data_IF_877579242410
#
_entry.id   IF_877579242410
#
_cell.length_a   1.000
_cell.length_b   1.000
_cell.length_c   1.000
_cell.angle_alpha   90.00
_cell.angle_beta   90.00
_cell.angle_gamma   90.00
#
_symmetry.space_group_name_H-M   'P 1'
#
loop_
_entity.id
_entity.type
_entity.pdbx_description
1 polymer ?
#
# COMPACT_ATOMS: atom_id res chain seq x y z
N UNK A 1 12.22 -33.31 -105.41
CA UNK A 1 12.40 -33.08 -104.15
C UNK A 1 13.20 -31.30 -104.40
N UNK A 2 12.66 -30.55 -104.28
CA UNK A 2 12.10 -29.42 -103.51
C UNK A 2 12.71 -28.98 -102.34
N UNK A 3 13.14 -27.59 -102.12
CA UNK A 3 13.01 -26.70 -103.37
C UNK A 3 13.41 -25.14 -102.30
N UNK A 4 14.66 -24.51 -102.88
CA UNK A 4 14.32 -23.27 -103.27
C UNK A 4 13.74 -22.04 -101.96
N UNK A 5 14.72 -21.78 -100.84
CA UNK A 5 15.26 -19.87 -101.23
C UNK A 5 14.23 -19.20 -101.12
N UNK A 6 14.38 -18.44 -99.60
CA UNK A 6 14.38 -16.78 -99.55
C UNK A 6 13.23 -16.69 -98.32
N UNK A 7 13.98 -15.62 -97.65
CA UNK A 7 13.24 -13.90 -97.48
C UNK A 7 12.91 -13.58 -95.95
N UNK A 8 13.37 -12.59 -95.48
CA UNK A 8 12.88 -11.56 -94.90
C UNK A 8 12.78 -11.76 -93.22
N UNK A 9 13.57 -10.86 -92.83
CA UNK A 9 13.54 -9.46 -91.74
C UNK A 9 12.53 -9.37 -90.63
N UNK A 10 12.88 -8.77 -90.09
CA UNK A 10 12.49 -7.79 -89.00
C UNK A 10 11.65 -7.67 -87.62
N UNK A 11 12.38 -7.54 -86.64
CA UNK A 11 11.50 -6.86 -85.71
C UNK A 11 10.90 -7.38 -84.46
N UNK A 12 11.47 -6.79 -83.22
CA UNK A 12 10.96 -5.98 -82.18
C UNK A 12 9.61 -6.73 -81.80
N UNK A 13 9.85 -7.02 -80.23
CA UNK A 13 8.94 -7.49 -79.63
C UNK A 13 8.87 -7.68 -77.86
N UNK A 14 9.51 -7.06 -77.14
CA UNK A 14 8.92 -7.12 -75.72
C UNK A 14 7.88 -6.82 -74.74
N UNK A 15 7.68 -8.28 -74.58
CA UNK A 15 6.72 -8.07 -73.84
C UNK A 15 5.68 -9.36 -73.59
N UNK A 16 5.92 -10.14 -72.91
CA UNK A 16 5.59 -10.71 -71.42
C UNK A 16 5.95 -11.92 -70.84
N UNK A 17 5.96 -12.35 -69.56
CA UNK A 17 4.71 -12.93 -68.77
C UNK A 17 5.33 -12.91 -67.00
N UNK A 18 5.41 -11.59 -66.98
CA UNK A 18 5.08 -11.34 -65.48
C UNK A 18 3.58 -11.69 -65.02
N UNK A 19 3.34 -13.31 -65.05
CA UNK A 19 1.91 -13.53 -64.64
C UNK A 19 1.69 -14.59 -64.11
N UNK A 20 3.02 -15.48 -63.69
CA UNK A 20 2.55 -16.55 -62.84
C UNK A 20 3.36 -16.37 -61.20
N UNK A 21 3.39 -15.49 -60.85
CA UNK A 21 4.21 -15.02 -59.20
C UNK A 21 2.98 -14.71 -58.43
N UNK A 22 1.59 -14.63 -58.61
CA UNK A 22 0.68 -13.93 -57.89
C UNK A 22 -0.34 -15.08 -57.06
N UNK A 23 -0.03 -16.09 -57.12
CA UNK A 23 -1.03 -16.85 -56.03
C UNK A 23 -0.77 -17.90 -54.95
N UNK A 24 0.64 -17.05 -54.64
CA UNK A 24 1.24 -17.90 -53.20
C UNK A 24 1.46 -17.01 -52.83
N UNK A 25 0.92 -15.96 -52.53
CA UNK A 25 1.47 -14.52 -51.56
C UNK A 25 -0.32 -14.04 -51.45
N UNK A 26 -1.52 -14.96 -51.62
CA UNK A 26 -2.32 -14.26 -50.73
C UNK A 26 -3.11 -15.19 -49.70
N UNK A 27 -2.54 -15.97 -49.55
CA UNK A 27 -2.67 -17.11 -48.41
C UNK A 27 -1.83 -16.94 -47.25
N UNK A 28 -1.23 -15.83 -47.13
CA UNK A 28 -0.35 -15.34 -45.40
C UNK A 28 -0.98 -14.11 -44.86
N UNK A 29 -1.85 -13.40 -45.09
CA UNK A 29 -2.21 -12.26 -45.24
C UNK A 29 -4.10 -12.30 -44.07
N UNK A 30 -4.46 -13.37 -43.31
CA UNK A 30 -5.46 -13.24 -42.95
C UNK A 30 -4.95 -14.11 -41.19
N UNK A 31 -4.94 -13.23 -40.40
CA UNK A 31 -4.94 -13.06 -39.05
C UNK A 31 -3.20 -12.72 -38.65
N UNK A 32 -3.03 -11.72 -38.55
CA UNK A 32 -1.87 -10.75 -37.34
C UNK A 32 -2.72 -9.84 -37.10
N UNK A 33 -4.05 -10.30 -36.40
CA UNK A 33 -4.80 -9.43 -35.59
C UNK A 33 -3.70 -9.43 -33.77
N UNK A 34 -4.13 -8.22 -33.82
CA UNK A 34 -3.17 -8.17 -32.50
C UNK A 34 -4.15 -8.64 -31.58
N UNK A 35 -3.47 -9.50 -30.84
CA UNK A 35 -3.74 -10.18 -29.28
C UNK A 35 -3.49 -9.19 -28.78
N UNK A 36 -4.22 -8.47 -28.37
CA UNK A 36 -4.47 -7.73 -26.89
C UNK A 36 -5.03 -9.19 -26.52
N UNK A 37 -4.36 -9.74 -25.72
CA UNK A 37 -5.10 -10.23 -24.88
C UNK A 37 -5.44 -9.28 -23.93
N UNK A 38 -7.30 -9.67 -23.90
CA UNK A 38 -7.45 -8.24 -22.81
C UNK A 38 -6.62 -9.00 -21.31
N UNK A 39 -6.03 -7.79 -21.48
CA UNK A 39 -4.98 -7.73 -19.83
C UNK A 39 -6.40 -7.80 -18.99
N UNK A 40 -6.15 -8.64 -18.18
CA UNK A 40 -7.15 -8.71 -16.83
C UNK A 40 -7.47 -7.47 -16.24
N UNK A 41 -8.22 -6.73 -16.05
CA UNK A 41 -8.81 -5.94 -15.42
C UNK A 41 -7.73 -6.04 -14.33
N UNK A 42 -6.94 -4.22 -14.09
CA UNK A 42 -5.49 -4.76 -13.06
C UNK A 42 -6.40 -4.35 -11.87
N UNK A 43 -7.72 -3.70 -11.58
CA UNK A 43 -8.11 -3.27 -10.60
C UNK A 43 -9.56 -3.37 -10.54
N UNK A 44 -9.77 -5.17 -10.08
CA UNK A 44 -11.35 -5.30 -10.72
C UNK A 44 -12.37 -5.80 -9.37
N UNK A 45 -12.06 -4.74 -8.40
CA UNK A 45 -12.52 -4.57 -7.13
C UNK A 45 -13.21 -2.90 -7.39
N UNK A 46 -12.84 -2.18 -7.70
CA UNK A 46 -12.71 -0.84 -7.88
C UNK A 46 -13.56 -0.67 -8.90
N UNK A 47 -14.88 0.04 -9.01
CA UNK A 47 -15.77 0.28 -10.05
C UNK A 47 -15.09 1.18 -11.17
N UNK A 48 -15.56 0.87 -12.39
CA UNK A 48 -15.07 2.33 -13.05
C UNK A 48 -15.73 3.19 -13.12
N UNK A 49 -14.75 4.50 -13.22
CA UNK A 49 -14.29 6.07 -12.55
C UNK A 49 -13.57 7.13 -12.56
N UNK A 50 -13.50 7.94 -12.15
CA UNK A 50 -12.52 8.95 -12.38
C UNK A 50 -11.45 8.34 -11.40
N UNK A 51 -11.42 7.82 -10.33
CA UNK A 51 -10.59 7.66 -9.58
C UNK A 51 -9.83 6.32 -10.04
N UNK A 52 -10.88 4.99 -10.68
CA UNK A 52 -9.51 3.92 -10.89
C UNK A 52 -9.15 4.47 -12.62
N UNK A 53 -9.41 5.50 -13.19
CA UNK A 53 -9.10 5.87 -14.53
C UNK A 53 -7.95 6.70 -13.99
N UNK A 54 -7.59 7.56 -12.89
CA UNK A 54 -7.09 8.40 -12.26
C UNK A 54 -5.04 7.87 -12.28
N UNK A 55 -5.47 6.47 -11.57
CA UNK A 55 -4.71 5.74 -10.79
C UNK A 55 -4.21 5.02 -11.99
N UNK A 56 -4.53 4.48 -13.17
CA UNK A 56 -3.72 3.71 -14.26
C UNK A 56 -3.47 4.83 -14.66
N UNK A 57 -3.62 5.72 -15.50
CA UNK A 57 -3.43 7.19 -15.68
C UNK A 57 -1.93 7.47 -15.59
N UNK A 58 -2.22 7.65 -14.29
CA UNK A 58 -0.70 7.83 -13.05
C UNK A 58 0.71 6.34 -13.54
N UNK A 59 0.20 5.53 -13.31
CA UNK A 59 0.48 4.50 -13.48
C UNK A 59 1.38 4.34 -15.14
N UNK A 60 0.71 4.60 -16.05
CA UNK A 60 0.98 4.53 -17.14
C UNK A 60 2.08 5.57 -18.06
N UNK A 61 1.82 6.76 -17.32
CA UNK A 61 2.77 7.93 -17.32
C UNK A 61 3.72 7.76 -16.69
N UNK A 62 4.15 7.21 -15.70
CA UNK A 62 5.30 7.16 -14.56
C UNK A 62 5.99 6.11 -15.56
N UNK A 63 5.80 4.86 -16.18
CA UNK A 63 6.05 3.88 -17.28
C UNK A 63 6.01 3.87 -18.06
N UNK A 64 5.94 4.48 -19.03
CA UNK A 64 5.99 4.64 -20.57
C UNK A 64 7.49 5.79 -21.16
N UNK A 65 8.55 4.86 -21.13
CA UNK A 65 9.85 5.27 -21.47
C UNK A 65 10.04 6.60 -22.39
N UNK A 66 10.66 7.42 -21.92
CA UNK A 66 10.62 8.58 -23.02
C UNK A 66 9.56 9.84 -23.03
N UNK A 67 8.61 9.18 -22.38
CA UNK A 67 7.40 9.98 -22.21
C UNK A 67 7.67 11.24 -21.37
N UNK A 68 7.09 12.15 -20.96
CA UNK A 68 7.03 13.45 -19.93
C UNK A 68 7.07 13.12 -18.87
N UNK A 69 6.58 12.33 -18.09
CA UNK A 69 6.16 11.53 -17.14
C UNK A 69 6.88 10.30 -16.54
N UNK A 70 7.48 10.12 -17.06
CA UNK A 70 8.80 9.16 -17.07
C UNK A 70 9.44 8.79 -15.65
N UNK A 71 9.42 7.57 -14.73
CA UNK A 71 10.01 7.75 -13.78
C UNK A 71 10.87 6.69 -13.70
N UNK A 72 12.04 6.96 -13.64
CA UNK A 72 13.12 5.48 -13.64
C UNK A 72 12.88 4.18 -12.57
N UNK A 73 12.81 3.30 -12.59
CA UNK A 73 12.22 2.35 -11.89
C UNK A 73 13.09 2.23 -9.86
N UNK A 74 14.13 2.87 -10.08
CA UNK A 74 14.62 2.83 -8.97
C UNK A 74 14.04 3.91 -8.02
N UNK A 75 13.29 5.02 -8.49
CA UNK A 75 12.51 6.24 -8.12
C UNK A 75 11.25 5.76 -7.82
N UNK A 76 10.24 5.20 -8.22
CA UNK A 76 8.90 4.67 -8.24
C UNK A 76 8.84 3.96 -7.03
N UNK A 77 8.44 4.63 -5.75
CA UNK A 77 8.79 4.48 -4.38
C UNK A 77 6.96 4.68 -4.60
N UNK A 78 6.38 3.83 -3.53
CA UNK A 78 5.06 4.24 -3.17
C UNK A 78 4.31 4.00 -1.74
N UNK A 79 4.14 4.83 -0.43
CA UNK A 79 3.73 4.72 0.28
C UNK A 79 2.17 4.20 0.71
N UNK A 80 2.26 3.99 1.77
CA UNK A 80 0.91 3.46 2.33
C UNK A 80 1.02 3.65 3.61
N UNK A 81 -0.18 4.36 4.37
CA UNK A 81 -0.57 4.33 5.43
C UNK A 81 -1.37 2.95 5.78
N UNK A 82 -1.36 2.07 6.56
CA UNK A 82 -1.95 0.97 7.09
C UNK A 82 -3.31 0.68 7.95
N UNK A 83 -3.58 1.22 8.84
CA UNK A 83 -4.43 1.73 10.13
C UNK A 83 -5.56 2.24 8.47
N UNK A 84 -6.66 1.74 8.66
CA UNK A 84 -7.87 2.76 7.46
C UNK A 84 -7.44 3.03 5.94
N UNK A 85 -6.34 2.62 5.76
CA UNK A 85 -5.66 2.90 3.99
C UNK A 85 -5.50 0.82 3.65
N UNK A 86 -4.65 -0.04 4.08
CA UNK A 86 -4.95 -0.84 3.60
C UNK A 86 -5.57 -2.02 4.69
N UNK A 87 -6.23 -1.80 5.72
CA UNK A 87 -7.02 -2.65 6.35
C UNK A 87 -8.20 -2.15 7.12
N UNK A 88 -8.81 -2.32 7.33
CA UNK A 88 -10.19 -1.98 8.73
C UNK A 88 -9.29 -1.18 9.74
N UNK A 89 -10.09 -0.29 10.28
CA UNK A 89 -9.12 0.55 11.78
C UNK A 89 -10.48 0.59 13.21
N UNK A 90 -11.74 0.29 12.72
CA UNK A 90 -12.36 0.53 13.73
C UNK A 90 -13.04 -1.00 14.33
N UNK A 91 -12.23 -1.45 15.92
CA UNK A 91 -11.56 -0.17 16.34
C UNK A 91 -9.78 -0.56 15.55
N UNK A 92 -8.79 0.23 16.24
CA UNK A 92 -7.60 0.52 15.76
C UNK A 92 -6.75 -1.49 16.11
N UNK A 93 -6.47 -2.12 15.20
CA UNK A 93 -6.13 -3.50 15.61
C UNK A 93 -4.78 -3.70 16.80
N UNK A 94 -3.67 -2.26 16.62
CA UNK A 94 -2.63 -2.72 17.61
C UNK A 94 -3.25 -1.71 19.08
N UNK A 95 -4.20 -0.87 19.25
CA UNK A 95 -5.40 -0.85 20.08
C UNK A 95 -5.91 -2.09 20.98
N UNK A 96 -6.22 -2.77 19.94
CA UNK A 96 -6.77 -4.29 20.62
C UNK A 96 -5.58 -5.34 21.37
N UNK A 97 -4.38 -5.62 21.18
CA UNK A 97 -3.31 -5.89 21.19
C UNK A 97 -2.66 -5.40 22.52
N UNK A 98 -2.97 -3.78 22.31
CA UNK A 98 -2.73 -3.11 23.81
C UNK A 98 -3.01 -3.16 24.75
N UNK A 99 -4.62 -3.66 24.83
CA UNK A 99 -5.51 -3.65 25.51
C UNK A 99 -5.47 -5.03 26.16
N UNK A 100 -4.93 -5.85 25.26
CA UNK A 100 -4.64 -7.79 26.12
C UNK A 100 -3.16 -7.53 26.73
N UNK A 101 -2.06 -6.55 26.49
CA UNK A 101 -0.94 -6.67 27.20
C UNK A 101 -1.09 -5.40 28.62
N UNK A 102 -2.34 -4.52 28.37
CA UNK A 102 -2.41 -3.84 29.59
C UNK A 102 -3.13 -4.52 30.53
N UNK A 103 -4.01 -5.86 30.01
CA UNK A 103 -4.69 -6.45 30.83
C UNK A 103 -3.77 -7.58 31.72
N UNK A 104 -3.02 -8.08 30.92
CA UNK A 104 -2.10 -9.02 31.46
C UNK A 104 -1.07 -7.89 32.50
N UNK A 105 -0.62 -7.12 32.58
CA UNK A 105 -0.07 -6.08 33.44
C UNK A 105 -1.14 -5.68 34.87
N UNK A 106 -2.56 -5.84 34.39
CA UNK A 106 -3.12 -5.56 35.60
C UNK A 106 -3.75 -6.53 36.31
N UNK A 107 -3.18 -7.78 35.98
CA UNK A 107 -3.04 -9.04 36.94
C UNK A 107 -2.24 -8.76 38.18
N UNK A 108 -0.23 -8.26 37.47
CA UNK A 108 0.48 -8.26 38.01
C UNK A 108 0.39 -7.31 39.05
N UNK A 109 -0.30 -5.89 38.54
CA UNK A 109 -0.06 -5.00 39.72
C UNK A 109 -1.62 -4.04 39.43
N UNK A 110 -2.80 -4.45 40.49
CA UNK A 110 -4.25 -3.66 40.11
C UNK A 110 -4.09 -2.20 40.03
N UNK A 111 -3.18 -1.82 40.53
CA UNK A 111 -3.30 0.01 40.94
C UNK A 111 -2.89 0.22 39.53
N UNK A 112 -2.63 -0.26 38.29
CA UNK A 112 -2.30 0.27 36.85
C UNK A 112 -3.66 0.62 36.60
N UNK A 113 -4.94 -0.60 36.79
CA UNK A 113 -6.09 -0.19 36.28
C UNK A 113 -7.13 0.99 36.56
N UNK A 114 -6.21 1.99 37.61
CA UNK A 114 -6.80 3.25 38.12
C UNK A 114 -5.90 4.57 37.83
N UNK A 115 -4.80 3.96 36.97
CA UNK A 115 -4.52 5.11 36.63
C UNK A 115 -3.81 5.55 34.80
N UNK A 116 -3.59 6.36 34.50
CA UNK A 116 -3.55 6.63 33.42
C UNK A 116 -1.85 6.52 32.66
N UNK A 117 -1.75 6.35 31.42
CA UNK A 117 -2.93 5.92 30.39
C UNK A 117 -3.62 4.64 30.95
N UNK A 118 -2.66 3.68 31.15
CA UNK A 118 -3.60 2.20 31.19
C UNK A 118 -5.01 1.85 31.78
N UNK A 119 -5.61 3.06 32.27
CA UNK A 119 -7.01 3.34 32.60
C UNK A 119 -7.87 3.48 31.37
N UNK A 120 -7.24 4.49 30.57
CA UNK A 120 -8.04 4.95 29.16
C UNK A 120 -8.19 3.58 28.16
N UNK A 121 -6.59 2.73 27.80
CA UNK A 121 -6.72 1.95 27.56
C UNK A 121 -8.04 0.50 28.03
N UNK A 122 -7.76 0.32 28.93
CA UNK A 122 -9.25 -0.17 29.48
C UNK A 122 -10.62 -0.11 29.15
N UNK A 123 -10.47 1.68 28.85
CA UNK A 123 -12.01 1.74 28.89
C UNK A 123 -12.36 1.84 27.22
N UNK A 124 -11.37 1.17 26.42
CA UNK A 124 -11.75 1.13 25.11
C UNK A 124 -11.22 2.38 24.08
N UNK A 125 -10.86 3.19 25.10
CA UNK A 125 -10.59 4.55 24.46
C UNK A 125 -8.93 4.62 23.59
N UNK A 126 -8.69 3.14 22.81
CA UNK A 126 -7.63 3.26 22.29
C UNK A 126 -7.14 4.47 21.43
N UNK A 127 -8.39 5.20 20.91
CA UNK A 127 -8.08 6.19 19.73
C UNK A 127 -7.50 7.61 21.04
N UNK A 128 -7.41 7.28 21.59
CA UNK A 128 -6.55 8.59 22.92
C UNK A 128 -5.17 7.90 22.70
N UNK A 129 -4.43 6.56 22.09
CA UNK A 129 -2.83 6.48 21.73
C UNK A 129 -2.30 7.57 20.69
N UNK A 130 -3.47 7.92 19.57
CA UNK A 130 -2.58 9.02 18.90
C UNK A 130 -2.83 10.45 19.23
N UNK A 131 -3.32 10.40 20.54
CA UNK A 131 -3.56 11.63 21.02
C UNK A 131 -2.68 11.81 22.67
N UNK A 132 -2.11 10.10 23.18
CA UNK A 132 -0.97 10.44 23.92
C UNK A 132 0.04 11.43 23.57
N UNK A 133 0.66 11.97 25.08
CA UNK A 133 2.37 12.60 24.65
C UNK A 133 3.05 11.65 24.98
N UNK A 134 3.99 12.09 24.64
CA UNK A 134 5.46 11.26 24.77
C UNK A 134 6.00 10.61 25.99
N UNK A 135 5.58 11.07 27.45
CA UNK A 135 5.56 10.78 28.62
C UNK A 135 4.50 9.20 28.69
N UNK A 136 3.31 9.44 28.51
CA UNK A 136 2.23 8.97 28.60
C UNK A 136 2.52 7.78 27.79
N UNK A 137 3.15 8.27 26.08
CA UNK A 137 3.42 6.46 25.46
C UNK A 137 4.28 5.78 26.08
N UNK A 138 5.58 6.98 26.90
CA UNK A 138 6.51 5.65 27.29
C UNK A 138 6.16 5.67 28.61
N UNK A 139 5.15 5.97 29.99
CA UNK A 139 4.76 4.98 30.95
C UNK A 139 3.91 3.67 30.14
N UNK A 140 3.59 3.49 29.45
CA UNK A 140 2.75 2.74 28.81
C UNK A 140 3.84 1.75 28.40
N UNK A 141 4.87 2.26 27.20
CA UNK A 141 5.35 0.85 26.58
C UNK A 141 6.70 0.28 27.73
N UNK A 142 7.03 1.27 29.06
CA UNK A 142 7.46 1.18 29.69
C UNK A 142 7.35 -0.35 30.63
N UNK A 143 5.97 -0.23 30.95
CA UNK A 143 4.95 -1.22 31.50
C UNK A 143 4.54 -2.87 30.28
N UNK A 144 4.45 -2.40 28.95
CA UNK A 144 3.81 -3.36 28.49
C UNK A 144 4.72 -4.13 27.37
N UNK A 145 6.14 -3.52 27.39
CA UNK A 145 7.06 -3.53 26.37
C UNK A 145 8.58 -3.80 26.76
N UNK A 146 8.86 -3.45 27.70
CA UNK A 146 10.28 -2.79 28.21
C UNK A 146 10.62 -4.28 28.49
N UNK A 147 12.17 -4.38 28.28
CA UNK A 147 13.37 -5.61 28.61
C UNK A 147 12.90 -6.70 27.92
N UNK A 148 11.61 -7.07 26.80
CA UNK A 148 11.10 -7.99 26.13
C UNK A 148 12.23 -7.47 24.83
N UNK A 149 12.58 -8.95 24.49
CA UNK A 149 13.75 -9.03 23.37
C UNK A 149 12.78 -8.87 22.01
N UNK A 150 13.39 -8.95 20.97
CA UNK A 150 12.93 -8.25 19.49
C UNK A 150 12.09 -9.60 19.18
N UNK A 151 12.71 -10.47 19.68
CA UNK A 151 11.83 -12.06 19.10
C UNK A 151 10.75 -12.21 19.99
N UNK A 152 10.57 -12.08 21.64
CA UNK A 152 9.34 -12.62 22.02
C UNK A 152 8.68 -11.28 22.14
N UNK A 153 8.85 -9.90 21.57
CA UNK A 153 7.86 -9.19 20.78
C UNK A 153 6.72 -9.36 19.90
N UNK A 154 7.84 -10.06 18.34
CA UNK A 154 7.23 -10.50 17.38
C UNK A 154 6.41 -12.08 17.66
N UNK A 155 6.82 -12.80 18.62
CA UNK A 155 5.91 -13.81 19.19
C UNK A 155 4.79 -13.18 19.83
N UNK A 156 5.08 -12.73 20.66
CA UNK A 156 3.77 -12.49 21.35
C UNK A 156 2.94 -11.42 20.28
N UNK A 157 2.91 -10.77 19.09
CA UNK A 157 2.12 -10.06 18.27
C UNK A 157 2.01 -11.23 16.92
N UNK A 158 2.69 -12.31 16.31
CA UNK A 158 1.83 -13.31 16.41
C UNK A 158 1.10 -14.30 16.71
N UNK A 159 1.15 -14.25 17.73
CA UNK A 159 0.07 -15.43 18.78
C UNK A 159 -0.99 -14.58 18.87
N UNK A 160 -1.07 -13.51 18.60
CA UNK A 160 -2.33 -12.40 18.50
C UNK A 160 -2.78 -12.30 17.47
N UNK A 161 -2.14 -11.84 16.89
CA UNK A 161 -3.47 -12.60 15.07
C UNK A 161 -3.72 -13.62 14.85
N UNK A 162 -2.54 -14.41 15.35
CA UNK A 162 -3.87 -16.61 15.18
C UNK A 162 -5.16 -16.13 15.95
N UNK A 163 -5.01 -15.83 17.10
CA UNK A 163 -6.19 -16.14 17.32
C UNK A 163 -7.60 -14.43 17.56
N UNK A 164 -6.80 -13.26 17.65
CA UNK A 164 -7.88 -12.41 18.11
C UNK A 164 -8.51 -12.18 16.25
N UNK A 165 -9.96 -11.69 16.58
CA UNK A 165 -10.70 -11.58 15.97
C UNK A 165 -11.48 -10.14 15.93
N UNK A 166 -12.41 -9.89 15.40
CA UNK A 166 -12.73 -8.39 15.22
C UNK A 166 -14.10 -8.74 15.99
N UNK A 167 -14.16 -7.58 16.92
CA UNK A 167 -15.30 -7.53 17.44
C UNK A 167 -16.25 -7.38 16.92
N UNK A 168 -16.93 -6.46 16.13
CA UNK A 168 -18.28 -6.47 15.47
C UNK A 168 -18.39 -7.37 14.54
N UNK A 169 -16.75 -8.26 13.33
CA UNK A 169 -17.35 -8.97 12.13
C UNK A 169 -16.65 -9.73 12.49
N UNK A 170 -16.41 -10.68 13.54
CA UNK A 170 -16.09 -12.01 13.65
C UNK A 170 -14.85 -12.65 13.36
N UNK A 171 -14.28 -12.10 12.38
CA UNK A 171 -13.39 -12.79 11.65
C UNK A 171 -12.03 -12.15 11.95
N UNK A 172 -10.57 -12.52 11.78
CA UNK A 172 -9.04 -12.49 11.96
C UNK A 172 -8.88 -11.19 11.36
N UNK A 173 -8.67 -10.40 12.39
CA UNK A 173 -8.00 -8.59 11.52
C UNK A 173 -7.04 -8.85 10.24
N UNK A 174 -6.06 -10.17 10.07
CA UNK A 174 -5.55 -10.54 9.10
C UNK A 174 -6.40 -10.54 7.31
N UNK A 175 -7.52 -11.12 7.87
CA UNK A 175 -8.80 -11.07 6.85
C UNK A 175 -9.40 -9.81 5.98
N UNK A 176 -9.22 -8.42 7.25
CA UNK A 176 -9.74 -7.31 6.94
C UNK A 176 -9.30 -6.26 6.41
N UNK A 177 -7.98 -6.93 5.19
CA UNK A 177 -7.59 -6.17 4.22
C UNK A 177 -8.53 -5.77 3.50
N UNK A 178 -7.73 -4.15 2.80
CA UNK A 178 -9.33 -4.03 1.26
C UNK A 178 -8.63 -4.69 0.44
N UNK A 179 -10.03 -5.46 -0.20
CA UNK A 179 -9.12 -6.17 -1.50
C UNK A 179 -8.99 -5.18 -2.42
N UNK A 180 -9.44 -3.78 -2.57
CA UNK A 180 -9.47 -2.64 -3.56
C UNK A 180 -7.55 -2.50 -3.25
N UNK A 181 -7.35 -2.57 -2.70
CA UNK A 181 -5.75 -1.55 -1.94
C UNK A 181 -4.68 -3.24 -2.06
N UNK A 182 -4.98 -4.29 -1.90
CA UNK A 182 -4.48 -5.72 -2.21
C UNK A 182 -4.19 -5.52 -3.82
N UNK A 183 -5.26 -4.96 -4.76
CA UNK A 183 -5.18 -4.86 -6.27
C UNK A 183 -4.41 -4.07 -6.46
N UNK A 184 -4.30 -2.96 -5.73
CA UNK A 184 -3.67 -1.72 -5.86
C UNK A 184 -1.72 -1.83 -6.04
N UNK A 185 -2.18 -2.68 -5.01
CA UNK A 185 -0.61 -3.23 -4.41
C UNK A 185 -0.02 -3.81 -5.35
N UNK A 186 -0.27 -4.91 -5.85
CA UNK A 186 0.01 -5.86 -6.83
C UNK A 186 0.01 -5.29 -7.96
N UNK A 187 -0.83 -4.33 -8.82
CA UNK A 187 -0.73 -3.47 -9.65
C UNK A 187 0.33 -2.74 -10.14
N UNK A 188 1.10 -1.44 -8.98
CA UNK A 188 2.20 -1.24 -8.73
C UNK A 188 3.16 -1.72 -8.65
N UNK A 189 3.16 -3.35 -7.74
CA UNK A 189 5.08 -3.80 -7.99
C UNK A 189 4.96 -4.42 -9.47
N UNK A 190 3.91 -4.87 -10.23
CA UNK A 190 3.36 -5.41 -11.38
C UNK A 190 4.07 -4.66 -12.36
N UNK A 191 4.17 -3.19 -12.17
CA UNK A 191 5.02 -1.83 -12.86
C UNK A 191 6.43 -1.08 -12.32
N UNK A 192 6.62 -1.94 -11.57
CA UNK A 192 7.95 -1.71 -11.22
C UNK A 192 8.14 -1.19 -9.28
N UNK A 193 6.89 -0.30 -9.06
CA UNK A 193 7.04 0.72 -8.11
C UNK A 193 7.25 -0.72 -6.60
N UNK A 194 8.39 0.00 -5.89
CA UNK A 194 8.52 -0.63 -4.32
C UNK A 194 7.37 -0.32 -3.64
N UNK A 195 6.63 -0.80 -2.54
CA UNK A 195 5.42 -0.33 -2.04
C UNK A 195 5.81 -0.69 -0.82
N UNK A 196 5.76 0.74 -0.03
CA UNK A 196 6.51 0.56 1.29
C UNK A 196 4.88 0.82 2.35
N UNK A 197 4.96 0.37 3.60
CA UNK A 197 4.06 0.99 4.66
C UNK A 197 5.04 2.40 5.28
N UNK A 198 3.75 3.46 5.27
CA UNK A 198 4.48 4.33 6.16
C UNK A 198 3.28 4.66 7.32
N UNK A 199 3.45 4.37 8.32
CA UNK A 199 2.06 4.05 9.70
C UNK A 199 2.32 5.13 11.03
N UNK A 200 1.59 5.45 11.72
CA UNK A 200 1.91 5.80 12.58
C UNK A 200 1.77 4.20 14.55
N UNK A 201 1.02 3.10 13.38
CA UNK A 201 1.57 2.25 14.14
C UNK A 201 2.69 2.14 14.63
N UNK A 202 2.95 1.00 15.40
CA UNK A 202 4.55 0.33 15.69
C UNK A 202 5.12 -0.46 14.71
N UNK A 203 6.35 -0.41 14.49
CA UNK A 203 7.05 -1.20 13.23
C UNK A 203 6.94 -2.46 13.51
N UNK A 204 7.00 -2.84 14.47
CA UNK A 204 7.53 -4.42 15.06
C UNK A 204 6.48 -5.15 14.76
N UNK A 205 4.89 -4.57 15.07
CA UNK A 205 3.79 -5.03 15.37
C UNK A 205 3.70 -5.33 13.60
N UNK A 206 3.81 -4.29 12.95
CA UNK A 206 3.11 -4.25 11.66
C UNK A 206 3.97 -5.20 10.78
N UNK A 207 5.64 -5.13 11.02
CA UNK A 207 6.80 -6.00 10.35
C UNK A 207 5.84 -7.89 10.35
N UNK A 208 5.28 -7.97 11.91
CA UNK A 208 5.13 -9.34 11.85
C UNK A 208 3.92 -9.88 10.88
N UNK A 209 3.05 -9.25 10.31
CA UNK A 209 1.95 -9.62 9.42
C UNK A 209 2.11 -8.38 7.93
N UNK A 210 2.70 -7.88 7.87
CA UNK A 210 2.76 -7.40 6.54
C UNK A 210 2.77 -8.23 5.29
N UNK A 211 4.02 -8.76 5.61
CA UNK A 211 4.50 -9.45 4.06
C UNK A 211 3.19 -10.41 4.07
N UNK A 212 2.64 -11.34 5.19
CA UNK A 212 1.69 -12.42 4.45
C UNK A 212 0.23 -11.49 4.66
N UNK A 213 0.21 -10.63 4.70
CA UNK A 213 -1.24 -9.61 4.02
C UNK A 213 -1.35 -9.30 2.88
N UNK A 214 0.34 -8.48 3.16
CA UNK A 214 -0.01 -7.11 1.73
C UNK A 214 1.42 -7.53 0.71
N UNK A 215 2.11 -8.72 1.01
CA UNK A 215 2.98 -9.21 0.34
C UNK A 215 4.57 -7.36 0.60
N UNK A 216 4.44 -7.05 1.58
CA UNK A 216 5.07 -6.16 2.22
C UNK A 216 5.99 -6.44 2.96
N UNK A 217 7.16 -6.48 2.58
CA UNK A 217 8.70 -7.50 2.83
C UNK A 217 8.92 -6.57 4.36
N UNK A 218 9.43 -6.75 5.91
CA UNK A 218 9.59 -6.39 6.70
C UNK A 218 10.42 -4.66 6.36
N UNK A 219 11.93 -4.98 5.68
CA UNK A 219 12.34 -3.56 5.36
C UNK A 219 11.86 -2.70 4.62
N UNK A 220 10.49 -3.29 4.26
CA UNK A 220 9.42 -1.92 3.39
C UNK A 220 8.50 -1.12 4.42
N UNK A 221 9.03 -1.32 5.59
CA UNK A 221 7.45 -0.97 6.30
C UNK A 221 8.59 0.09 7.67
N UNK A 222 7.55 1.23 7.11
CA UNK A 222 7.98 2.17 8.60
C UNK A 222 6.89 2.26 9.37
N UNK A 223 7.47 2.59 10.53
CA UNK A 223 5.80 2.78 11.61
C UNK A 223 7.36 3.61 12.87
N UNK A 224 6.20 3.69 13.91
CA UNK A 224 6.70 4.32 15.00
C UNK A 224 7.21 3.35 16.00
N UNK A 225 8.91 3.92 16.52
CA UNK A 225 9.94 2.82 16.90
C UNK A 225 10.09 3.09 18.64
N UNK A 226 10.70 1.98 19.15
CA UNK A 226 11.43 2.33 20.18
C UNK A 226 12.72 1.97 20.39
N UNK A 227 13.80 2.91 20.98
CA UNK A 227 15.16 2.31 20.79
C UNK A 227 15.33 1.23 21.25
N UNK A 228 16.49 0.55 21.05
CA UNK A 228 16.74 -0.90 21.05
C UNK A 228 18.35 -0.93 22.04
N UNK A 229 18.74 -1.54 22.58
CA UNK A 229 19.74 -2.28 22.98
C UNK A 229 20.25 -3.60 22.30
N UNK A 230 21.82 -3.61 22.00
CA UNK A 230 22.34 -4.41 21.55
C UNK A 230 22.79 -5.28 23.03
N UNK A 231 22.24 -6.53 23.38
CA UNK A 231 22.75 -6.85 24.75
C UNK A 231 23.20 -8.29 24.30
N UNK A 232 24.71 -8.55 25.03
CA UNK A 232 25.03 -9.38 24.18
C UNK A 232 24.90 -11.08 25.22
N UNK A 233 24.38 -10.77 26.27
CA UNK A 233 24.01 -11.57 27.06
C UNK A 233 24.71 -12.75 27.62
N UNK A 234 24.23 -14.23 28.16
CA UNK A 234 25.07 -15.16 28.59
C UNK A 234 25.33 -15.89 27.05
N UNK A 235 25.96 -15.37 25.89
CA UNK A 235 26.25 -16.31 24.75
C UNK A 235 25.52 -15.58 23.57
N UNK A 236 24.80 -15.58 23.76
CA UNK A 236 23.17 -15.22 22.53
C UNK A 236 23.44 -14.06 22.33
N UNK A 237 23.57 -13.03 21.57
CA UNK A 237 23.20 -12.08 21.64
C UNK A 237 21.75 -11.35 21.16
N UNK A 238 21.56 -10.24 21.97
CA UNK A 238 19.77 -10.39 21.52
C UNK A 238 19.39 -8.55 21.19
N UNK A 239 18.83 -8.08 20.39
CA UNK A 239 17.96 -6.67 20.72
C UNK A 239 17.14 -6.62 21.97
N UNK A 240 16.93 -5.81 22.58
CA UNK A 240 16.63 -5.35 23.75
C UNK A 240 15.50 -4.00 23.27
N UNK A 241 14.40 -4.10 23.78
CA UNK A 241 13.24 -2.69 23.71
C UNK A 241 13.49 -2.19 24.89
N UNK A 242 13.75 -1.08 24.53
CA UNK A 242 13.95 0.20 26.28
C UNK A 242 12.52 1.12 26.22
N UNK A 243 12.54 1.68 27.31
CA UNK A 243 11.14 1.92 27.56
C UNK A 243 11.67 3.72 26.65
N UNK A 244 11.90 3.57 25.87
CA UNK A 244 12.15 4.94 25.26
C UNK A 244 11.42 5.16 23.62
N UNK A 245 10.86 5.78 23.51
CA UNK A 245 10.80 6.49 21.90
C UNK A 245 11.86 6.62 21.25
N UNK A 246 11.87 6.21 19.99
CA UNK A 246 13.00 6.56 19.05
C UNK A 246 12.43 7.45 17.66
N UNK A 247 11.55 7.07 17.33
CA UNK A 247 10.80 7.55 16.45
C UNK A 247 9.37 7.86 16.44
N UNK A 248 8.23 8.50 16.23
CA UNK A 248 6.96 9.07 16.05
C UNK A 248 6.76 8.93 14.85
N UNK A 249 5.95 7.86 14.04
CA UNK A 249 5.93 8.38 12.37
C UNK A 249 4.05 8.34 12.02
N UNK A 250 3.95 9.19 12.44
CA UNK A 250 2.31 10.24 12.31
C UNK A 250 2.88 11.95 12.15
N UNK A 251 1.57 12.42 11.14
CA UNK A 251 1.67 13.46 11.05
C UNK A 251 2.87 13.78 10.13
N UNK A 252 3.94 15.13 10.94
CA UNK A 252 4.79 15.18 10.39
C UNK A 252 6.07 14.80 10.68
N UNK A 253 6.12 13.52 11.43
CA UNK A 253 7.15 12.23 11.68
C UNK A 253 6.61 11.28 10.16
N UNK A 254 5.91 11.25 9.16
CA UNK A 254 5.53 10.47 8.16
C UNK A 254 6.96 10.80 7.23
N UNK A 255 6.88 11.98 6.83
CA UNK A 255 8.05 12.52 5.78
C UNK A 255 9.43 12.24 6.24
N UNK A 256 9.54 12.43 7.87
CA UNK A 256 11.22 12.22 8.22
C UNK A 256 11.20 10.55 8.60
N UNK A 257 10.35 9.95 8.46
CA UNK A 257 10.24 8.49 8.82
C UNK A 257 10.79 8.08 7.34
N UNK A 258 9.91 8.20 6.39
CA UNK A 258 9.65 8.01 4.64
C UNK A 258 11.64 8.46 4.28
N UNK A 259 11.95 9.78 4.91
CA UNK A 259 13.70 10.38 4.46
C UNK A 259 14.40 9.16 4.88
N UNK A 260 14.50 9.03 6.23
CA UNK A 260 15.34 7.90 6.89
C UNK A 260 15.72 6.58 6.35
N UNK A 261 14.62 5.95 6.02
CA UNK A 261 14.20 4.49 5.47
C UNK A 261 14.23 4.45 3.94
N UNK A 262 14.35 5.31 3.33
CA UNK A 262 14.13 5.24 2.19
C UNK A 262 15.32 6.08 1.16
N UNK A 263 15.36 7.20 1.88
CA UNK A 263 16.23 8.24 1.70
C UNK A 263 16.07 8.81 0.23
N UNK A 264 14.37 8.76 -0.30
CA UNK A 264 13.94 9.13 -1.76
C UNK A 264 12.37 9.67 -1.45
N UNK A 265 12.16 10.43 -2.22
CA UNK A 265 10.74 11.19 -1.77
C UNK A 265 9.70 10.05 -2.59
N UNK A 266 8.62 9.40 -2.61
CA UNK A 266 7.71 8.72 -3.20
C UNK A 266 7.15 9.65 -3.56
N UNK A 267 6.59 8.98 -5.24
CA UNK A 267 6.00 9.71 -6.06
C UNK A 267 4.43 8.99 -5.70
N UNK A 268 3.95 8.40 -5.39
CA UNK A 268 2.76 7.44 -4.71
C UNK A 268 3.10 7.50 -3.59
N UNK A 269 1.44 8.35 -2.96
CA UNK A 269 1.04 8.20 -1.76
C UNK A 269 -0.55 7.72 -1.45
N UNK A 270 -0.63 6.87 -0.81
CA UNK A 270 -2.45 6.78 0.08
C UNK A 270 -2.46 6.75 1.38
N UNK A 271 -2.89 7.33 1.87
CA UNK A 271 -3.36 7.87 3.32
C UNK A 271 -5.20 7.67 3.53
N UNK A 272 -5.84 7.73 4.77
CA UNK A 272 -7.20 8.07 4.91
C UNK A 272 -7.52 8.77 6.12
N UNK A 273 -8.98 9.15 5.84
CA UNK A 273 -10.05 10.19 6.70
C UNK A 273 -9.68 9.68 7.95
N UNK A 274 -8.95 10.43 8.93
CA UNK A 274 -9.19 9.99 10.30
C UNK A 274 -9.01 10.89 11.30
N UNK A 275 -7.57 11.24 11.19
CA UNK A 275 -7.32 12.49 12.44
C UNK A 275 -5.99 13.47 11.53
N UNK A 276 -5.78 13.47 10.29
CA UNK A 276 -5.15 14.18 9.84
C UNK A 276 -3.51 13.45 10.04
N UNK A 277 -3.64 12.68 10.07
CA UNK A 277 -2.13 11.65 9.87
C UNK A 277 -1.46 11.61 9.07
N UNK A 278 -2.31 11.79 8.02
CA UNK A 278 -1.53 11.61 6.30
C UNK A 278 -1.12 13.05 5.69
N UNK A 279 -2.24 14.03 6.44
CA UNK A 279 -1.50 15.02 4.74
C UNK A 279 -0.32 15.24 4.99
N UNK A 280 0.50 15.55 5.27
CA UNK A 280 2.22 15.69 5.94
C UNK A 280 2.55 15.05 4.45
N UNK A 281 2.09 13.60 4.68
CA UNK A 281 3.17 12.62 3.99
C UNK A 281 2.18 12.28 2.70
N UNK A 282 1.19 12.79 2.49
CA UNK A 282 0.16 13.17 0.84
C UNK A 282 0.82 14.62 0.23
N UNK A 283 1.25 15.40 1.25
CA UNK A 283 1.98 16.82 0.76
C UNK A 283 3.06 16.57 0.49
N UNK A 284 4.01 15.75 1.07
CA UNK A 284 5.49 15.90 0.86
C UNK A 284 5.64 15.05 -0.56
N UNK A 285 4.66 13.72 -1.36
CA UNK A 285 4.48 13.27 -2.11
C UNK A 285 4.59 14.05 -3.71
N UNK A 286 3.74 15.33 -3.23
CA UNK A 286 2.86 16.31 -4.34
C UNK A 286 3.95 16.84 -4.82
N UNK A 287 5.23 17.44 -3.96
CA UNK A 287 6.21 18.26 -4.17
C UNK A 287 7.00 17.59 -5.43
N UNK A 288 7.74 18.79 -6.05
CA UNK A 288 8.62 18.27 -7.23
C UNK A 288 9.86 17.76 -6.73
N UNK A 289 10.56 16.65 -7.54
CA UNK A 289 10.56 16.79 -9.00
C UNK A 289 10.18 16.15 -9.59
N UNK A 290 8.75 14.82 -9.23
CA UNK A 290 8.10 14.32 -9.93
C UNK A 290 6.76 14.48 -10.08
N UNK A 291 5.84 14.74 -10.87
CA UNK A 291 4.25 14.99 -10.88
C UNK A 291 3.96 13.22 -9.66
N UNK A 292 3.74 14.08 -8.41
CA UNK A 292 3.65 13.08 -7.86
C UNK A 292 1.92 12.40 -7.57
N UNK A 293 1.69 11.51 -7.70
CA UNK A 293 0.19 10.85 -6.91
C UNK A 293 -0.75 10.09 -5.41
N UNK A 294 -1.37 11.56 -5.08
CA UNK A 294 -1.91 11.31 -3.77
C UNK A 294 -3.76 10.64 -3.81
N UNK A 295 -3.43 9.80 -3.13
CA UNK A 295 -4.33 8.86 -2.78
C UNK A 295 -5.07 9.35 -1.13
N UNK A 296 -6.49 9.45 -1.08
CA UNK A 296 -6.87 9.76 0.39
C UNK A 296 -8.51 8.62 0.56
N UNK A 297 -8.47 7.63 1.24
CA UNK A 297 -9.51 6.91 1.61
C UNK A 297 -10.29 7.91 2.70
N UNK A 298 -11.89 8.18 1.89
CA UNK A 298 -13.17 8.76 2.85
C UNK A 298 -13.79 7.39 3.10
N UNK A 299 -13.92 7.09 4.31
CA UNK A 299 -14.74 5.68 4.50
C UNK A 299 -16.09 6.22 5.33
N UNK A 300 -16.85 6.17 3.83
CA UNK A 300 -18.41 6.76 3.73
C UNK A 300 -19.32 5.31 3.59
N UNK A 301 -18.81 4.34 3.93
CA UNK A 301 -19.65 2.88 3.76
C UNK A 301 -19.94 1.80 5.30
N UNK A 302 -21.28 2.72 5.69
CA UNK A 302 -21.63 2.19 6.80
C UNK A 302 -22.17 0.81 6.57
N UNK A 303 -22.49 0.19 5.24
CA UNK A 303 -23.41 -0.86 5.16
C UNK A 303 -21.84 -2.19 4.78
N UNK A 304 -21.36 -1.67 4.35
CA UNK A 304 -19.95 -2.72 4.28
C UNK A 304 -18.91 -2.57 5.06
N UNK A 305 -18.70 -1.69 5.49
CA UNK A 305 -17.65 -0.94 6.42
C UNK A 305 -18.48 -0.44 7.87
N UNK A 306 -17.52 0.68 8.01
CA UNK A 306 -18.00 1.74 8.96
C UNK A 306 -17.85 3.20 8.36
N UNK A 307 -18.70 4.13 8.89
CA UNK A 307 -18.46 5.45 8.18
C UNK A 307 -18.01 6.36 9.45
N UNK A 308 -17.20 7.18 8.74
CA UNK A 308 -16.59 7.87 9.68
C UNK A 308 -15.79 9.12 9.21
N UNK A 309 -15.86 10.83 9.86
CA UNK A 309 -15.34 11.39 9.58
C UNK A 309 -14.71 12.31 10.68
N UNK A 310 -13.60 13.02 10.06
CA UNK A 310 -12.80 14.26 10.72
C UNK A 310 -13.95 15.15 11.51
N UNK A 311 -14.20 16.15 12.61
CA UNK A 311 -14.85 16.97 13.13
C UNK A 311 -14.66 18.06 12.42
N UNK A 312 -13.48 18.47 11.63
CA UNK A 312 -13.15 19.47 11.05
C UNK A 312 -12.50 19.40 9.47
N UNK A 313 -13.06 18.16 9.05
CA UNK A 313 -12.54 17.64 7.88
C UNK A 313 -11.07 17.85 7.07
N UNK A 314 -9.82 18.24 8.39
CA UNK A 314 -8.98 18.28 7.77
C UNK A 314 -8.21 17.90 6.45
N UNK A 315 -8.40 16.23 6.22
CA UNK A 315 -7.94 15.40 5.19
C UNK A 315 -8.52 15.72 4.20
N UNK A 316 -10.02 16.40 4.36
CA UNK A 316 -10.76 16.02 2.83
C UNK A 316 -10.63 17.73 2.22
N UNK A 317 -10.24 18.66 3.57
CA UNK A 317 -9.91 20.60 2.98
C UNK A 317 -8.39 19.83 2.13
N UNK A 318 -7.74 19.20 2.85
CA UNK A 318 -6.12 19.23 2.04
C UNK A 318 -6.10 18.45 1.29
N UNK A 319 -7.08 17.96 0.54
CA UNK A 319 -6.97 16.86 -0.63
C UNK A 319 -7.51 17.90 -1.49
N UNK A 320 -8.84 19.03 -1.09
CA UNK A 320 -9.25 19.69 -2.06
C UNK A 320 -8.03 20.88 -2.67
N UNK A 321 -7.30 21.16 -1.20
CA UNK A 321 -6.52 21.98 -1.64
C UNK A 321 -5.19 21.80 -2.52
N UNK A 322 -4.66 20.63 -2.27
CA UNK A 322 -3.45 19.72 -2.95
C UNK A 322 -3.27 18.89 -4.01
N UNK A 323 -5.62 19.00 -4.19
CA UNK A 323 -5.58 18.03 -5.68
C UNK A 323 -5.42 16.70 -5.81
N UNK A 324 -6.04 15.94 -4.78
CA UNK A 324 -5.47 14.68 -4.23
C UNK A 324 -6.63 13.80 -4.57
N UNK A 325 -6.64 12.64 -5.08
CA UNK A 325 -7.41 12.02 -5.79
C UNK A 325 -8.48 11.28 -3.92
N UNK A 326 -9.64 11.37 -4.39
CA UNK A 326 -10.45 10.97 -3.07
C UNK A 326 -11.11 9.91 -3.39
N UNK A 327 -11.08 8.74 -2.58
CA UNK A 327 -12.07 7.45 -2.79
C UNK A 327 -13.31 7.80 -2.08
N UNK A 328 -14.13 7.05 -2.51
CA UNK A 328 -15.46 7.35 -1.78
C UNK A 328 -15.49 5.72 -2.00
N UNK A 329 -15.18 5.02 -0.27
CA UNK A 329 -15.77 3.58 -0.16
C UNK A 329 -17.19 3.05 -0.66
N UNK A 330 -17.65 3.90 -0.64
CA UNK A 330 -19.28 3.86 -1.25
C UNK A 330 -19.65 3.01 -2.82
N UNK A 331 -18.58 4.39 -3.60
CA UNK A 331 -19.34 4.75 -4.47
C UNK A 331 -18.03 4.07 -5.45
N UNK A 332 -16.45 4.08 -5.28
CA UNK A 332 -15.62 3.63 -5.95
C UNK A 332 -14.86 1.97 -5.76
N UNK A 333 -15.27 1.09 -4.62
CA UNK A 333 -15.00 0.31 -4.58
C UNK A 333 -16.30 -0.45 -4.53
N UNK A 334 -16.20 -1.38 -5.49
CA UNK A 334 -17.49 -2.40 -6.00
C UNK A 334 -17.07 -4.16 -4.51
N UNK A 335 -16.08 -4.13 -4.08
CA UNK A 335 -15.55 -4.69 -2.83
C UNK A 335 -14.89 -4.19 -1.85
N UNK A 336 -15.01 -4.68 -0.57
CA UNK A 336 -14.32 -4.06 0.75
C UNK A 336 -13.51 -4.98 0.83
N UNK A 337 -14.11 -6.47 1.36
CA UNK A 337 -12.91 -7.16 1.70
C UNK A 337 -12.94 -8.51 0.42
N UNK A 338 -11.80 -9.28 0.72
CA UNK A 338 -11.39 -10.25 -0.55
C UNK A 338 -12.57 -11.66 -0.18
N UNK A 339 -12.96 -12.35 -1.17
CA UNK A 339 -13.83 -12.96 -1.53
C UNK A 339 -13.28 -14.46 -0.50
N UNK A 340 -14.16 -15.09 -0.09
CA UNK A 340 -14.03 -16.45 1.09
C UNK A 340 -13.84 -15.95 2.51
N UNK A 341 -14.32 -14.51 3.07
CA UNK A 341 -13.84 -14.22 4.19
C UNK A 341 -15.09 -15.12 5.21
#
# INVERSE_FOLDING_TARGET
>A
MSGIARDKEAAVGRRTWKQQAWLLWALALTVAGPLQALAADPLPSWNDGPVKQSIVDFVTRATTEGGPGYIPPEERIATFDNDGTLWQEQPVVQGAFLLEQVRERVKEDASLAKRQPFKAVLEGDVALLSAMDEPQLMELFAATHAGKTQDEFAREVRAFFQTARHPKLGVPYTQLAYAPMLELLQYLRANGFQTWISSGGGVDFMRAVSEDTYDIPPQQVIGSSLKEKFDEGNGNPVLRREARVDHLNDKAGKPVGIDQHIGRRPVFAAGNVRSGGDIQMLQYTKEQPHPGFALLINHDDAEREFAYAEKNDASLKAARQGGWTVVSMRQDWKRIFPEGR
#
